data_IF_093414862617
#
_entry.id   IF_093414862617
#
_cell.length_a   1.000
_cell.length_b   1.000
_cell.length_c   1.000
_cell.angle_alpha   90.00
_cell.angle_beta   90.00
_cell.angle_gamma   90.00
#
_symmetry.space_group_name_H-M   'P 1'
#
loop_
_entity.id
_entity.type
_entity.pdbx_description
1 polymer ?
#
# COMPACT_ATOMS: atom_id res chain seq x y z
N UNK A 1 0.01 0.22 -18.58
CA UNK A 1 -0.53 0.74 -17.07
C UNK A 1 -1.89 0.98 -17.55
N UNK A 2 -3.01 0.78 -16.63
CA UNK A 2 -4.17 0.83 -16.03
C UNK A 2 -4.56 2.18 -16.05
N UNK A 3 -5.60 2.55 -17.12
CA UNK A 3 -5.83 3.99 -16.92
C UNK A 3 -6.65 4.44 -15.96
N UNK A 4 -7.22 3.91 -15.19
CA UNK A 4 -7.67 4.19 -13.87
C UNK A 4 -7.00 5.07 -12.45
N UNK A 5 -5.24 4.74 -13.02
CA UNK A 5 -4.89 5.16 -11.98
C UNK A 5 -4.37 6.61 -12.39
N UNK A 6 -4.98 7.71 -12.08
CA UNK A 6 -4.94 9.16 -12.78
C UNK A 6 -3.99 9.91 -11.86
N UNK A 7 -3.21 9.04 -10.73
CA UNK A 7 -1.97 9.56 -10.47
C UNK A 7 -1.33 8.85 -9.26
N UNK A 8 0.20 8.76 -9.41
CA UNK A 8 0.90 8.06 -8.87
C UNK A 8 2.14 9.41 -8.32
N UNK A 9 2.33 8.80 -6.80
CA UNK A 9 3.40 9.38 -6.03
C UNK A 9 4.25 8.76 -5.31
N UNK A 10 5.30 9.26 -5.41
CA UNK A 10 6.86 8.54 -4.46
C UNK A 10 7.19 9.25 -3.75
N UNK A 11 6.49 8.67 -2.37
CA UNK A 11 7.04 9.53 -1.02
C UNK A 11 8.11 9.22 -0.60
N UNK A 12 9.58 9.63 -0.40
CA UNK A 12 10.45 9.11 0.45
C UNK A 12 11.05 9.88 0.97
N UNK A 13 11.91 9.48 2.21
CA UNK A 13 13.27 10.36 2.69
C UNK A 13 14.42 11.01 1.55
N UNK A 14 15.02 12.10 1.78
CA UNK A 14 16.04 12.14 1.29
C UNK A 14 17.13 11.60 1.33
N UNK A 15 18.07 11.57 0.27
CA UNK A 15 19.22 10.15 0.01
C UNK A 15 20.06 10.08 1.66
N UNK A 16 20.02 8.22 1.45
CA UNK A 16 20.85 7.98 2.66
C UNK A 16 20.95 6.54 2.81
N UNK A 17 21.86 6.18 3.86
CA UNK A 17 22.04 4.55 4.09
C UNK A 17 20.71 3.91 4.66
N UNK A 18 20.10 4.77 5.81
CA UNK A 18 18.93 4.51 6.30
C UNK A 18 17.64 4.90 6.13
N UNK A 19 17.03 4.38 4.82
CA UNK A 19 15.76 5.16 4.25
C UNK A 19 14.30 4.21 5.43
N UNK A 20 14.08 3.36 5.30
CA UNK A 20 13.34 2.85 6.22
C UNK A 20 12.80 3.17 7.56
N UNK A 21 13.57 3.41 8.75
CA UNK A 21 13.05 4.10 9.46
C UNK A 21 12.44 5.86 9.67
N UNK A 22 12.98 6.49 8.77
CA UNK A 22 12.48 8.15 8.07
C UNK A 22 11.15 7.38 7.10
N UNK A 23 11.02 6.60 6.42
CA UNK A 23 9.79 6.34 5.95
C UNK A 23 8.66 5.53 6.64
N UNK A 24 8.67 4.69 7.67
CA UNK A 24 8.14 4.33 8.69
C UNK A 24 7.29 5.75 9.51
N UNK A 25 7.94 6.66 9.49
CA UNK A 25 7.80 8.25 10.44
C UNK A 25 6.76 8.81 9.72
N UNK A 26 7.43 8.89 8.39
CA UNK A 26 6.49 9.67 7.21
C UNK A 26 4.84 9.07 7.07
N UNK A 27 5.33 7.83 6.73
CA UNK A 27 3.74 7.08 6.71
C UNK A 27 2.76 7.24 7.82
N UNK A 28 3.18 6.96 8.77
CA UNK A 28 2.71 6.93 10.50
C UNK A 28 2.24 8.56 10.33
N UNK A 29 2.39 9.26 10.03
CA UNK A 29 2.19 11.03 10.43
C UNK A 29 1.36 11.49 9.14
N UNK A 30 1.88 10.79 8.20
CA UNK A 30 0.44 10.88 6.94
C UNK A 30 -0.78 10.45 7.02
N UNK A 31 -0.85 9.30 7.45
CA UNK A 31 -1.81 8.42 7.53
C UNK A 31 -3.01 8.75 9.16
N UNK A 32 -2.06 9.19 10.04
CA UNK A 32 -2.55 9.95 10.92
C UNK A 32 -3.37 11.34 11.08
N UNK A 33 -2.43 12.33 9.86
CA UNK A 33 -2.98 13.33 9.74
C UNK A 33 -4.09 13.27 8.98
N UNK A 34 -4.21 12.68 7.70
CA UNK A 34 -5.49 12.13 7.27
C UNK A 34 -6.75 11.93 8.00
N UNK A 35 -6.65 10.79 8.95
CA UNK A 35 -7.40 10.10 9.98
C UNK A 35 -8.58 9.77 8.96
N UNK A 36 -8.46 9.55 7.66
CA UNK A 36 -9.85 8.60 7.14
C UNK A 36 -10.09 7.20 7.44
N UNK A 37 -10.11 7.04 8.94
CA UNK A 37 -10.09 5.62 9.38
C UNK A 37 -11.61 5.13 9.10
N UNK A 38 -12.02 3.96 8.97
CA UNK A 38 -10.97 2.79 8.92
C UNK A 38 -9.74 2.83 7.38
N UNK A 39 -9.07 2.23 7.60
CA UNK A 39 -8.23 1.97 6.79
C UNK A 39 -7.52 0.11 7.02
N UNK A 40 -7.94 -0.28 5.86
CA UNK A 40 -7.60 -1.42 5.54
C UNK A 40 -5.95 -1.88 5.02
N UNK A 41 -6.10 -2.92 5.39
CA UNK A 41 -4.46 -3.52 5.71
C UNK A 41 -4.14 -4.83 4.80
N UNK A 42 -3.62 -4.57 4.01
CA UNK A 42 -3.42 -5.87 2.65
C UNK A 42 -1.88 -6.49 3.31
N UNK A 43 -2.06 -7.71 3.61
CA UNK A 43 -0.68 -8.54 3.53
C UNK A 43 -0.51 -9.74 3.09
N UNK A 44 0.12 -10.79 2.33
CA UNK A 44 -0.07 -12.44 2.06
C UNK A 44 0.69 -12.73 3.29
N UNK A 45 0.32 -14.00 3.23
CA UNK A 45 0.61 -14.66 4.78
C UNK A 45 1.95 -15.36 4.42
N UNK A 46 2.91 -15.02 4.42
CA UNK A 46 4.18 -15.26 4.33
C UNK A 46 4.82 -15.65 5.76
N UNK A 47 6.03 -16.38 5.54
CA UNK A 47 7.01 -17.14 6.51
C UNK A 47 6.08 -18.46 7.51
N UNK A 48 5.06 -18.45 7.62
CA UNK A 48 4.06 -19.25 8.69
C UNK A 48 4.19 -18.65 9.90
N UNK A 49 3.43 -16.76 9.63
CA UNK A 49 3.23 -16.49 10.67
C UNK A 49 1.97 -16.26 11.06
N UNK A 50 0.85 -17.40 10.52
CA UNK A 50 -0.54 -17.06 10.41
C UNK A 50 -0.83 -16.88 12.05
N UNK A 51 -0.55 -18.32 13.00
CA UNK A 51 -1.30 -18.30 14.18
C UNK A 51 -0.96 -17.17 15.06
N UNK A 52 0.23 -16.72 14.93
CA UNK A 52 1.13 -15.48 15.62
C UNK A 52 0.27 -13.88 15.10
N UNK A 53 0.10 -13.92 14.28
CA UNK A 53 -0.72 -12.63 13.86
C UNK A 53 -2.72 -12.60 13.76
N UNK A 54 -2.77 -13.95 14.12
CA UNK A 54 -4.40 -14.13 14.64
C UNK A 54 -4.60 -13.97 15.98
N UNK A 55 -3.35 -14.50 16.98
CA UNK A 55 -3.36 -14.17 18.48
C UNK A 55 -3.13 -12.80 18.51
N UNK A 56 -2.11 -12.06 17.57
CA UNK A 56 -2.19 -10.53 18.04
C UNK A 56 -3.43 -9.63 17.52
N UNK A 57 -4.04 -10.00 16.47
CA UNK A 57 -5.30 -9.42 16.34
C UNK A 57 -6.26 -10.13 17.54
N UNK A 58 -6.38 -11.08 17.92
CA UNK A 58 -7.32 -10.96 18.76
C UNK A 58 -7.36 -10.55 20.18
N UNK A 59 -5.74 -10.51 20.46
CA UNK A 59 -5.59 -9.28 21.77
C UNK A 59 -5.45 -8.22 21.89
N UNK A 60 -5.91 -7.75 20.95
CA UNK A 60 -6.23 -6.17 20.53
C UNK A 60 -7.47 -5.69 20.01
N UNK A 61 -8.26 -7.02 19.38
CA UNK A 61 -9.61 -6.80 19.14
C UNK A 61 -9.83 -6.07 17.92
N UNK A 62 -8.62 -6.39 16.98
CA UNK A 62 -8.42 -6.12 15.67
C UNK A 62 -9.54 -7.15 14.73
N UNK A 63 -10.52 -6.33 14.15
CA UNK A 63 -10.95 -7.01 12.85
C UNK A 63 -10.22 -7.60 11.87
N UNK A 64 -10.36 -8.75 11.02
CA UNK A 64 -9.92 -9.40 10.15
C UNK A 64 -9.98 -10.50 9.26
N UNK A 65 -10.10 -10.23 8.13
CA UNK A 65 -10.55 -11.69 7.55
C UNK A 65 -9.20 -11.93 6.28
N UNK A 66 -8.61 -13.97 6.66
CA UNK A 66 -8.03 -14.00 5.77
C UNK A 66 -8.57 -14.95 4.44
N UNK A 67 -7.90 -14.42 3.16
CA UNK A 67 -8.84 -15.07 2.07
C UNK A 67 -7.63 -15.74 1.89
N UNK A 68 -8.30 -16.96 0.88
CA UNK A 68 -7.66 -17.97 0.20
C UNK A 68 -8.35 -17.82 -1.27
N UNK A 69 -7.20 -17.56 -2.21
CA UNK A 69 -7.59 -17.71 -3.63
C UNK A 69 -6.64 -18.67 -4.16
N UNK A 70 -7.23 -19.75 -5.39
CA UNK A 70 -6.58 -20.95 -5.69
C UNK A 70 -6.55 -20.41 -7.13
N UNK A 71 -5.21 -21.04 -7.75
CA UNK A 71 -4.96 -20.78 -9.08
C UNK A 71 -6.14 -21.94 -9.81
N UNK A 72 -5.82 -21.28 -11.09
CA UNK A 72 -6.89 -22.38 -11.95
C UNK A 72 -6.28 -24.24 -11.92
N UNK A 73 -6.94 -24.98 -11.87
CA UNK A 73 -6.68 -26.43 -11.45
C UNK A 73 -5.08 -26.95 -12.76
N UNK A 74 -4.83 -26.51 -13.45
CA UNK A 74 -4.26 -26.83 -14.53
C UNK A 74 -2.87 -26.63 -14.26
N UNK A 75 -2.80 -25.58 -13.14
CA UNK A 75 -1.37 -25.40 -12.82
C UNK A 75 -1.11 -25.43 -11.35
N UNK A 76 0.30 -26.29 -11.97
CA UNK A 76 0.90 -26.72 -10.16
C UNK A 76 1.21 -25.52 -9.09
N UNK A 77 0.76 -24.07 -9.28
CA UNK A 77 1.16 -23.25 -7.99
C UNK A 77 0.49 -23.32 -7.27
N UNK A 78 1.14 -22.96 -5.43
CA UNK A 78 0.05 -22.78 -4.08
C UNK A 78 -0.65 -21.76 -4.31
N UNK A 79 -1.96 -21.98 -3.60
CA UNK A 79 -2.85 -21.14 -3.34
C UNK A 79 -2.05 -19.72 -2.67
N UNK A 80 -2.47 -18.18 -3.11
CA UNK A 80 -2.07 -17.41 -2.53
C UNK A 80 -3.56 -17.29 -1.16
N UNK A 81 -2.72 -17.08 -0.05
CA UNK A 81 -3.16 -16.44 1.44
C UNK A 81 -3.00 -15.63 1.58
N UNK A 82 -3.85 -14.77 2.10
CA UNK A 82 -3.32 -13.45 2.26
C UNK A 82 -5.06 -12.64 3.39
N UNK A 83 -4.19 -11.67 4.36
CA UNK A 83 -4.76 -10.85 5.51
C UNK A 83 -5.72 -9.76 4.72
N UNK A 84 -6.35 -9.57 5.54
CA UNK A 84 -7.34 -7.85 5.06
C UNK A 84 -7.60 -7.69 6.59
N UNK A 85 -6.99 -6.49 7.26
CA UNK A 85 -7.22 -6.35 8.74
C UNK A 85 -7.62 -4.71 8.18
N UNK A 86 -8.43 -4.31 9.18
CA UNK A 86 -9.15 -2.96 9.22
C UNK A 86 -8.74 -2.54 10.42
N UNK A 87 -8.20 -1.58 10.72
CA UNK A 87 -7.56 -0.74 11.21
C UNK A 87 -8.49 0.53 11.84
N UNK A 88 -9.44 0.57 12.62
CA UNK A 88 -10.29 2.12 12.87
C UNK A 88 -10.08 3.08 13.78
N UNK A 89 -8.72 2.74 13.90
CA UNK A 89 -7.89 4.10 14.85
C UNK A 89 -6.64 4.36 14.35
N UNK A 90 -6.03 5.38 15.23
CA UNK A 90 -4.52 5.26 14.77
C UNK A 90 -4.02 4.66 15.79
N UNK A 91 -4.25 4.13 17.20
CA UNK A 91 -3.77 3.09 17.74
C UNK A 91 -3.85 1.67 17.23
N UNK A 92 -4.74 1.47 16.66
CA UNK A 92 -4.74 -0.34 15.94
C UNK A 92 -3.85 0.30 14.64
N UNK A 93 -3.46 1.24 13.69
CA UNK A 93 -2.81 1.59 12.86
C UNK A 93 -1.31 1.11 13.54
N UNK A 94 -1.09 2.06 14.59
CA UNK A 94 0.38 2.14 14.77
C UNK A 94 0.49 0.60 15.49
N UNK A 95 -0.15 -0.10 16.68
CA UNK A 95 0.13 -1.33 16.55
C UNK A 95 0.75 -2.30 15.47
N UNK A 96 -0.42 -2.26 14.80
CA UNK A 96 -0.84 -3.42 13.32
C UNK A 96 0.86 -3.45 12.56
N UNK A 97 0.80 -2.20 12.33
CA UNK A 97 1.63 -1.79 10.69
C UNK A 97 3.07 -1.43 11.87
N UNK A 98 3.35 -1.40 12.56
CA UNK A 98 4.74 -1.33 13.40
C UNK A 98 4.91 -3.02 14.04
N UNK A 99 3.82 -4.01 14.00
CA UNK A 99 4.44 -5.72 13.77
C UNK A 99 4.59 -6.12 12.28
N UNK A 100 4.35 -5.68 11.45
CA UNK A 100 3.96 -6.15 10.25
C UNK A 100 4.42 -5.51 8.87
N UNK A 101 4.65 -4.23 8.94
CA UNK A 101 5.46 -3.52 7.75
C UNK A 101 6.83 -4.12 7.68
N UNK A 102 7.53 -4.92 8.17
CA UNK A 102 8.83 -5.43 7.61
C UNK A 102 8.91 -6.38 6.50
N UNK A 103 7.42 -6.70 6.39
CA UNK A 103 7.02 -7.46 5.63
C UNK A 103 7.04 -6.61 4.06
N UNK A 104 6.77 -5.42 4.17
CA UNK A 104 7.05 -4.59 2.86
C UNK A 104 8.69 -4.25 2.80
N UNK A 105 9.15 -3.92 3.76
CA UNK A 105 10.55 -4.19 3.55
C UNK A 105 11.42 -5.56 2.83
N UNK A 106 10.85 -6.68 3.53
CA UNK A 106 10.97 -7.95 2.60
C UNK A 106 10.50 -7.86 1.01
N UNK A 107 9.86 -6.84 0.57
CA UNK A 107 9.17 -7.24 -0.97
C UNK A 107 7.73 -8.04 -0.67
N UNK A 108 7.64 -8.61 0.51
CA UNK A 108 6.38 -9.07 0.57
C UNK A 108 4.95 -8.39 -0.27
N UNK A 109 3.91 -8.78 -0.61
CA UNK A 109 3.19 -8.25 -0.73
C UNK A 109 2.49 -7.71 0.74
N UNK A 110 2.35 -6.35 0.56
CA UNK A 110 1.70 -5.36 1.59
C UNK A 110 0.93 -4.02 1.38
N UNK A 111 0.04 -4.02 1.47
CA UNK A 111 -0.61 -2.52 1.33
C UNK A 111 -1.86 -1.88 1.91
N UNK A 112 -1.93 -0.33 2.18
CA UNK A 112 -2.64 0.27 2.79
C UNK A 112 -3.97 0.63 2.10
N UNK A 113 -4.78 0.83 2.62
CA UNK A 113 -5.98 1.45 1.93
C UNK A 113 -7.34 2.36 2.69
N UNK A 114 -8.16 3.49 2.21
CA UNK A 114 -8.89 3.46 3.35
C UNK A 114 -9.92 3.62 2.75
N UNK A 115 -10.02 2.17 1.83
CA UNK A 115 -11.46 1.69 1.45
C UNK A 115 -11.16 -0.28 1.10
N UNK A 116 -12.05 -0.75 1.48
CA UNK A 116 -12.43 -2.35 1.80
C UNK A 116 -12.32 -2.61 -0.55
N UNK A 117 -10.96 -2.80 -1.40
CA UNK A 117 -11.16 -2.60 -2.27
C UNK A 117 -10.44 -3.52 -3.45
N UNK A 118 -9.52 -4.40 -2.32
CA UNK A 118 -8.92 -5.44 -3.08
C UNK A 118 -9.26 -6.29 -3.28
N UNK A 119 -8.96 -7.09 -4.32
CA UNK A 119 -9.22 -8.61 -4.63
C UNK A 119 -8.04 -9.45 -5.30
N UNK A 120 -7.96 -10.24 -5.23
CA UNK A 120 -6.58 -11.34 -6.17
C UNK A 120 -7.41 -12.39 -7.02
N UNK A 121 -6.22 -12.15 -8.07
CA UNK A 121 -7.11 -12.92 -9.27
C UNK A 121 -5.87 -13.97 -9.59
N UNK A 122 -6.04 -14.83 -10.51
CA UNK A 122 -4.57 -15.15 -11.09
C UNK A 122 -4.46 -15.06 -12.41
N UNK A 123 -3.71 -14.43 -13.18
CA UNK A 123 -3.92 -14.34 -14.51
C UNK A 123 -2.44 -14.95 -15.06
N UNK A 124 -2.71 -15.48 -16.22
CA UNK A 124 -1.76 -15.92 -17.41
C UNK A 124 -0.95 -14.95 -17.96
N UNK A 125 0.25 -14.77 -17.51
CA UNK A 125 0.80 -13.69 -18.59
C UNK A 125 2.19 -13.96 -19.37
N UNK A 126 2.51 -13.41 -20.79
CA UNK A 126 3.76 -13.78 -20.79
C UNK A 126 4.70 -12.86 -20.67
N UNK A 127 5.65 -13.14 -20.13
CA UNK A 127 6.82 -12.35 -19.61
C UNK A 127 8.53 -13.34 -19.86
N UNK A 128 9.03 -11.77 -21.33
CA UNK A 128 10.16 -12.68 -21.31
C UNK A 128 10.30 -13.52 -22.56
N UNK A 129 8.80 -14.10 -23.38
CA UNK A 129 8.69 -15.41 -24.13
C UNK A 129 8.01 -16.13 -23.44
N UNK A 130 8.66 -16.27 -21.84
CA UNK A 130 7.79 -17.45 -21.21
C UNK A 130 6.24 -17.16 -20.49
N UNK A 131 5.48 -17.46 -20.43
CA UNK A 131 4.36 -18.21 -19.72
C UNK A 131 4.61 -18.27 -18.73
N UNK A 132 3.96 -17.12 -18.04
CA UNK A 132 3.92 -17.24 -16.47
C UNK A 132 2.30 -17.03 -15.85
N UNK A 133 2.10 -17.72 -14.73
CA UNK A 133 0.63 -17.94 -14.34
C UNK A 133 1.23 -17.17 -12.46
N UNK A 134 0.43 -16.01 -12.41
CA UNK A 134 1.09 -15.22 -11.45
C UNK A 134 -0.53 -14.75 -10.67
N UNK A 135 -0.37 -14.69 -9.22
CA UNK A 135 -1.59 -13.89 -8.58
C UNK A 135 -0.94 -12.49 -8.61
N UNK A 136 -2.23 -11.71 -9.07
CA UNK A 136 -1.93 -10.13 -9.39
C UNK A 136 -3.50 -9.84 -8.35
N UNK A 137 -3.03 -8.60 -7.57
CA UNK A 137 -3.53 -7.62 -6.87
C UNK A 137 -4.41 -6.68 -7.53
N UNK A 138 -5.85 -7.00 -7.57
CA UNK A 138 -6.94 -5.91 -8.33
C UNK A 138 -7.49 -4.88 -7.19
N UNK A 139 -7.63 -3.79 -7.48
CA UNK A 139 -8.69 -2.88 -6.54
C UNK A 139 -9.42 -2.02 -7.33
N UNK A 140 -10.76 -2.30 -6.50
CA UNK A 140 -11.74 -1.86 -7.15
C UNK A 140 -12.05 -0.54 -7.13
N UNK A 141 -11.70 0.28 -7.99
CA UNK A 141 -11.49 1.94 -8.12
C UNK A 141 -12.60 2.01 -8.54
N UNK A 142 -14.22 1.94 -8.19
CA UNK A 142 -15.74 2.29 -8.44
C UNK A 142 -15.83 3.62 -7.79
N UNK A 143 -15.00 3.62 -6.46
CA UNK A 143 -15.06 4.28 -5.30
C UNK A 143 -13.88 5.64 -5.25
N UNK A 144 -13.66 6.62 -4.93
CA UNK A 144 -12.43 7.99 -4.25
C UNK A 144 -11.87 6.76 -3.45
N UNK A 145 -10.64 6.35 -4.01
CA UNK A 145 -9.51 5.75 -2.52
C UNK A 145 -8.37 6.09 -3.02
N UNK A 146 -7.25 5.79 -1.37
CA UNK A 146 -6.01 6.21 -1.73
C UNK A 146 -5.57 4.87 -0.86
N UNK A 147 -4.65 4.42 -2.08
CA UNK A 147 -3.71 3.26 -1.95
C UNK A 147 -2.51 3.81 -1.48
N UNK A 148 -1.82 2.85 -0.25
CA UNK A 148 -0.56 2.99 -0.34
C UNK A 148 0.44 1.74 0.02
N UNK A 149 1.19 1.48 -0.61
CA UNK A 149 2.42 0.26 -1.36
C UNK A 149 3.74 0.99 -1.21
N UNK A 150 4.22 0.18 -0.13
CA UNK A 150 5.80 0.47 0.54
C UNK A 150 6.77 0.38 -0.97
N UNK A 151 7.95 1.30 -0.50
CA UNK A 151 8.81 1.50 -2.07
C UNK A 151 9.55 -0.09 -1.92
N UNK A 152 10.40 -0.28 -2.63
CA UNK A 152 11.41 -1.34 -2.76
C UNK A 152 12.32 -1.54 -1.44
N UNK A 153 12.48 -2.42 -0.59
CA UNK A 153 13.33 -3.10 0.43
C UNK A 153 12.32 -2.01 1.27
N UNK A 154 11.41 -1.61 1.42
CA UNK A 154 11.01 -0.85 2.15
C UNK A 154 11.00 0.90 2.65
N UNK A 155 11.60 1.14 1.28
CA UNK A 155 12.14 2.57 1.27
C UNK A 155 11.17 3.51 0.52
N UNK A 156 10.38 4.63 0.47
CA UNK A 156 9.51 5.18 0.39
C UNK A 156 8.30 4.50 0.10
N UNK A 157 7.65 5.37 -0.33
CA UNK A 157 5.81 4.02 -0.36
C UNK A 157 5.64 5.17 -1.63
N UNK A 158 4.32 4.70 -2.27
CA UNK A 158 4.07 4.97 -3.26
C UNK A 158 2.56 5.43 -2.93
N UNK A 159 1.76 6.52 -3.42
CA UNK A 159 0.36 6.83 -3.74
C UNK A 159 -0.16 6.97 -4.53
N UNK A 160 -1.29 5.64 -4.67
CA UNK A 160 -1.96 5.63 -5.88
C UNK A 160 -3.17 6.16 -5.38
N UNK A 161 -4.28 6.62 -6.33
CA UNK A 161 -5.59 7.56 -6.22
C UNK A 161 -6.09 7.71 -7.29
N UNK A 162 -7.27 7.33 -6.91
CA UNK A 162 -8.77 8.20 -7.90
C UNK A 162 -9.58 8.95 -6.90
N UNK A 163 -9.08 9.73 -5.53
CA UNK A 163 -9.45 10.22 -4.88
C UNK A 163 -9.55 11.86 -5.25
N UNK A 164 -10.00 12.97 -5.14
CA UNK A 164 -9.70 14.16 -5.63
C UNK A 164 -9.00 14.81 -4.56
N UNK A 165 -8.75 14.11 -3.67
CA UNK A 165 -8.01 14.73 -2.08
C UNK A 165 -6.22 14.66 -2.32
N UNK A 166 -6.46 13.58 -3.93
CA UNK A 166 -4.78 13.38 -4.14
C UNK A 166 -4.66 12.68 -5.44
N UNK A 167 -4.86 14.31 -6.27
CA UNK A 167 -4.86 13.78 -7.91
C UNK A 167 -4.06 14.72 -8.35
N UNK A 168 -3.86 15.55 -7.43
CA UNK A 168 -2.53 16.60 -7.96
C UNK A 168 -1.48 16.82 -6.26
N UNK A 169 -0.09 17.23 -7.30
CA UNK A 169 0.98 17.01 -6.61
C UNK A 169 0.67 18.39 -4.85
N UNK A 170 -0.05 19.50 -5.07
CA UNK A 170 -0.06 20.40 -4.49
C UNK A 170 -0.90 19.61 -3.53
N UNK A 171 -2.12 19.08 -3.68
CA UNK A 171 -3.25 18.36 -3.14
C UNK A 171 -1.94 17.01 -2.12
N UNK A 172 -1.38 16.27 -2.81
CA UNK A 172 -0.29 15.59 -1.67
C UNK A 172 -0.13 16.37 -0.69
N UNK A 173 1.00 17.33 -1.06
CA UNK A 173 1.68 18.05 -0.41
C UNK A 173 0.80 18.81 0.53
N UNK A 174 -0.67 19.33 0.72
CA UNK A 174 -1.66 20.04 1.65
C UNK A 174 -1.74 18.87 2.47
N UNK A 175 -1.92 17.92 2.02
CA UNK A 175 -2.64 16.50 2.74
C UNK A 175 -0.71 15.64 3.62
N UNK A 176 0.27 16.50 3.68
CA UNK A 176 1.35 15.84 4.18
C UNK A 176 1.61 16.61 5.65
N UNK A 177 1.73 16.18 6.86
CA UNK A 177 2.03 16.99 7.58
C UNK A 177 3.21 17.92 7.17
N UNK A 178 3.17 19.11 8.10
CA UNK A 178 4.58 20.54 7.95
C UNK A 178 5.57 19.68 8.53
N UNK A 179 6.65 19.60 7.32
CA UNK A 179 7.90 18.80 7.32
C UNK A 179 8.66 18.04 6.07
N UNK A 180 7.51 17.48 5.18
CA UNK A 180 7.97 16.60 4.40
C UNK A 180 8.07 17.57 3.01
N UNK A 181 9.26 17.30 2.35
CA UNK A 181 10.01 17.69 1.30
C UNK A 181 9.34 16.53 0.55
N UNK A 182 9.09 16.92 -0.79
CA UNK A 182 7.83 15.72 -1.89
C UNK A 182 8.83 16.03 -3.23
N UNK A 183 8.99 14.89 -3.72
CA UNK A 183 9.78 15.59 -4.86
C UNK A 183 8.66 14.25 -6.48
N UNK A 184 8.64 15.34 -7.22
CA UNK A 184 7.78 14.37 -8.29
C UNK A 184 9.02 13.72 -9.17
N UNK A 185 8.70 12.48 -9.66
CA UNK A 185 9.37 11.44 -10.49
C UNK A 185 8.65 11.19 -11.54
N UNK A 186 8.08 12.33 -11.94
CA UNK A 186 7.55 12.25 -13.80
C UNK A 186 8.00 13.36 -14.57
N UNK A 187 8.95 13.49 -15.89
CA UNK A 187 9.46 14.22 -16.27
C UNK A 187 8.85 15.37 -16.95
N UNK A 188 7.51 15.44 -16.47
CA UNK A 188 6.63 17.27 -16.86
C UNK A 188 7.39 17.96 -15.69
N UNK A 189 8.26 18.85 -15.97
CA UNK A 189 8.35 20.23 -15.14
C UNK A 189 7.16 20.99 -14.86
N UNK A 190 6.73 20.82 -13.52
CA UNK A 190 6.01 22.52 -12.96
C UNK A 190 6.76 23.51 -13.14
N UNK A 191 5.90 24.25 -14.23
CA UNK A 191 6.23 25.34 -14.61
C UNK A 191 5.12 26.20 -13.11
N UNK A 192 5.41 27.30 -12.34
CA UNK A 192 4.67 28.16 -11.46
C UNK A 192 4.01 28.14 -12.26
N UNK A 193 2.76 29.06 -12.36
CA UNK A 193 2.14 30.32 -12.71
C UNK A 193 2.42 30.91 -12.14
N UNK A 194 3.37 32.19 -12.87
CA UNK A 194 3.87 33.90 -13.16
C UNK A 194 2.17 33.92 -12.13
N UNK A 195 2.07 34.95 -11.09
CA UNK A 195 1.08 35.50 -10.64
C UNK A 195 1.50 37.31 -11.17
N UNK A 196 0.70 37.09 -12.07
CA UNK A 196 0.03 38.60 -12.49
C UNK A 196 -0.90 39.29 -11.31
#
# INVERSE_FOLDING_TARGET
MDDSIKTAYLISPSEGDECITPTKKILFEFLEHRNDFPLYLYFSDEYVLRERRQQLFQLHDIDYTIRTVYPNRKHHMDPLVYFTVELKNKEALRRVVHETYWLGEENVFYVISNYDNLKFTFVERRHWGFQQYLSVASFDRTHPSVLIEPGHDGCGFFICSNDVSMNSLENVIQNMPEEIIIYQINDELYEPEDEE
#
